data_IF_746114002357
#
_entry.id   IF_746114002357
#
_cell.length_a   1.000
_cell.length_b   1.000
_cell.length_c   1.000
_cell.angle_alpha   90.00
_cell.angle_beta   90.00
_cell.angle_gamma   90.00
#
_symmetry.space_group_name_H-M   'P 1'
#
loop_
_entity.id
_entity.type
_entity.pdbx_description
1 polymer ?
#
# COMPACT_ATOMS: atom_id res chain seq x y z
N UNK A 1 -1.35 6.42 -9.58
CA UNK A 1 -1.73 5.38 -9.83
C UNK A 1 -2.44 4.86 -9.00
N UNK A 2 -3.66 4.46 -9.08
CA UNK A 2 -4.31 3.37 -7.70
C UNK A 2 -4.59 1.98 -7.83
N UNK A 3 -3.88 1.51 -6.74
CA UNK A 3 -3.95 0.10 -7.06
C UNK A 3 -5.36 -0.77 -5.42
N UNK A 4 -6.09 -1.76 -5.98
CA UNK A 4 -6.48 -2.75 -4.99
C UNK A 4 -5.46 -3.44 -3.75
N UNK A 5 -5.53 -3.34 -2.67
CA UNK A 5 -4.68 -4.14 -1.44
C UNK A 5 -4.17 -5.37 -2.60
N UNK A 6 -4.65 -6.41 -3.22
CA UNK A 6 -4.45 -7.55 -3.86
C UNK A 6 -3.70 -6.82 -5.24
N UNK A 7 -3.46 -6.07 -5.78
CA UNK A 7 -2.86 -5.96 -7.02
C UNK A 7 -1.14 -5.39 -6.16
N UNK A 8 -0.82 -3.97 -5.16
CA UNK A 8 -0.34 -3.69 -4.69
C UNK A 8 0.27 -4.85 -3.78
N UNK A 9 -0.14 -6.08 -3.16
CA UNK A 9 0.49 -7.01 -2.69
C UNK A 9 1.33 -7.88 -3.58
N UNK A 10 0.85 -8.03 -5.34
CA UNK A 10 1.59 -8.74 -6.40
C UNK A 10 2.66 -8.02 -6.29
N UNK A 11 2.59 -6.53 -6.73
CA UNK A 11 3.52 -5.54 -6.68
C UNK A 11 4.55 -5.62 -5.90
N UNK A 12 4.67 -5.43 -4.68
CA UNK A 12 4.90 -5.48 -3.33
C UNK A 12 6.14 -6.74 -3.00
N UNK A 13 5.38 -7.97 -4.10
CA UNK A 13 6.28 -9.25 -3.60
C UNK A 13 5.61 -9.55 -2.05
N UNK A 14 4.09 -9.28 -1.68
CA UNK A 14 4.00 -9.59 -0.49
C UNK A 14 2.50 -9.97 -0.05
N UNK A 15 1.41 -10.13 1.01
CA UNK A 15 0.44 -11.23 1.17
C UNK A 15 -0.49 -9.88 1.54
N UNK A 16 -1.57 -9.90 1.25
CA UNK A 16 -2.78 -8.72 1.48
C UNK A 16 -2.54 -9.00 2.74
N UNK A 17 -2.42 -9.72 3.75
CA UNK A 17 -2.22 -9.98 5.22
C UNK A 17 -1.21 -9.38 5.56
N UNK A 18 -0.06 -9.27 5.20
CA UNK A 18 1.05 -8.53 5.33
C UNK A 18 0.91 -6.34 5.42
N UNK A 19 0.39 -6.77 4.32
CA UNK A 19 -0.04 -5.20 4.25
C UNK A 19 -1.01 -4.92 4.30
N UNK A 20 -2.52 -5.44 5.11
CA UNK A 20 -3.08 -5.38 6.61
C UNK A 20 -2.78 -5.10 7.16
N UNK A 21 -1.41 -5.46 8.22
CA UNK A 21 -0.52 -5.43 9.53
C UNK A 21 0.20 -3.82 9.37
N UNK A 22 0.94 -4.02 8.41
CA UNK A 22 1.44 -2.51 7.94
C UNK A 22 1.14 -1.21 8.10
N UNK A 23 -0.74 -1.25 7.14
CA UNK A 23 -1.33 -0.09 6.91
C UNK A 23 -1.64 -0.12 8.31
N UNK A 24 -2.27 -1.05 9.50
CA UNK A 24 -2.76 -0.99 10.83
C UNK A 24 -1.45 -0.55 11.69
N UNK A 25 -0.26 -0.66 11.00
CA UNK A 25 1.20 0.24 11.91
C UNK A 25 0.80 1.36 11.60
N UNK A 26 0.43 2.21 11.09
CA UNK A 26 0.41 3.67 10.68
C UNK A 26 1.26 3.91 9.18
N UNK A 27 0.36 4.88 8.18
CA UNK A 27 0.36 5.36 7.11
C UNK A 27 2.00 5.05 6.60
N UNK A 28 2.88 6.58 7.65
CA UNK A 28 4.37 6.36 7.52
C UNK A 28 5.10 5.36 7.55
N UNK A 29 4.67 3.97 8.50
CA UNK A 29 5.84 2.99 8.50
C UNK A 29 5.03 2.15 7.03
N UNK A 30 3.85 2.28 6.73
CA UNK A 30 3.60 1.63 5.25
C UNK A 30 3.82 2.56 4.25
N UNK A 31 4.52 3.84 4.29
CA UNK A 31 4.86 4.38 2.89
C UNK A 31 6.25 3.85 2.74
N UNK A 32 6.92 3.85 4.38
CA UNK A 32 8.53 3.51 4.20
C UNK A 32 8.79 2.20 3.41
N UNK A 33 7.66 1.22 4.46
CA UNK A 33 7.94 -0.42 4.15
C UNK A 33 7.76 -0.41 2.62
N UNK A 34 6.76 -0.06 1.76
CA UNK A 34 6.22 -0.40 0.46
C UNK A 34 7.35 0.34 -0.49
N UNK A 35 7.78 1.44 0.01
CA UNK A 35 8.91 2.31 -0.98
C UNK A 35 9.91 1.02 -0.91
N UNK A 36 10.42 0.39 0.18
CA UNK A 36 11.50 -0.45 0.03
C UNK A 36 11.42 -1.86 -0.64
N UNK A 37 9.78 -2.07 -0.84
CA UNK A 37 9.99 -3.21 -1.74
C UNK A 37 9.24 -3.16 -2.53
N UNK A 38 8.98 -1.48 -3.37
CA UNK A 38 8.64 -1.69 -4.27
C UNK A 38 10.01 -1.32 -5.63
N UNK A 39 9.98 -1.99 -6.55
CA UNK A 39 11.11 -2.07 -7.13
C UNK A 39 11.37 -0.51 -7.99
N UNK A 40 10.19 0.43 -8.19
CA UNK A 40 10.15 1.80 -8.44
C UNK A 40 10.42 2.92 -7.23
N UNK A 41 10.56 2.06 -5.71
CA UNK A 41 10.44 3.06 -4.61
C UNK A 41 9.39 4.12 -4.89
N UNK A 42 8.29 3.15 -4.88
CA UNK A 42 7.19 4.37 -5.01
C UNK A 42 6.20 4.25 -3.41
N UNK A 43 6.32 5.60 -2.87
CA UNK A 43 6.17 5.44 -1.21
C UNK A 43 4.55 4.82 -1.85
N UNK A 44 3.84 4.26 -1.30
CA UNK A 44 2.01 3.53 -1.08
C UNK A 44 1.56 4.36 -0.40
N UNK A 45 0.33 5.06 -0.02
CA UNK A 45 -0.48 5.15 0.93
C UNK A 45 -1.40 4.74 0.89
N UNK A 46 -2.25 4.19 1.96
CA UNK A 46 -3.51 4.17 1.99
C UNK A 46 -4.66 4.92 2.34
N UNK A 47 -5.77 4.78 0.56
CA UNK A 47 -6.47 5.81 1.00
C UNK A 47 -7.66 5.52 1.12
N UNK A 48 -9.10 5.42 1.77
CA UNK A 48 -10.22 5.37 2.22
C UNK A 48 -11.14 5.92 1.31
N UNK A 49 -11.82 5.84 0.11
CA UNK A 49 -12.67 6.36 -0.43
C UNK A 49 -13.92 6.26 0.19
N UNK A 50 -14.55 7.28 -0.09
CA UNK A 50 -16.47 7.33 0.28
C UNK A 50 -17.14 5.76 -0.17
N UNK A 51 -16.85 5.37 -0.65
CA UNK A 51 -17.24 4.39 -1.23
C UNK A 51 -16.83 2.84 -0.40
N UNK A 52 -16.40 3.43 0.59
CA UNK A 52 -15.71 2.12 1.88
C UNK A 52 -14.53 1.02 0.79
N UNK A 53 -13.87 1.84 -0.58
CA UNK A 53 -13.00 0.92 -0.96
C UNK A 53 -11.74 1.31 -1.09
N UNK A 54 -11.15 0.30 -0.36
CA UNK A 54 -9.52 0.49 0.55
C UNK A 54 -9.13 0.08 -1.14
N UNK A 55 -8.19 1.33 -1.39
CA UNK A 55 -6.97 1.84 -2.58
C UNK A 55 -5.98 2.16 -1.93
N UNK A 56 -5.13 2.06 -2.56
CA UNK A 56 -3.49 2.50 -2.26
C UNK A 56 -3.47 3.64 -3.31
N UNK A 57 -2.37 4.57 -2.96
CA UNK A 57 -2.12 5.58 -4.11
C UNK A 57 -0.67 5.75 -3.92
N UNK A 58 -0.25 6.12 -4.93
CA UNK A 58 1.31 6.25 -5.21
C UNK A 58 1.48 7.98 -4.37
N UNK A 59 1.89 7.91 -3.39
CA UNK A 59 2.65 9.19 -2.55
C UNK A 59 3.41 9.68 -3.46
N UNK A 60 3.43 11.02 -4.28
CA UNK A 60 4.00 11.37 -4.78
C UNK A 60 5.35 12.60 -3.82
#
# INVERSE_FOLDING_TARGET
MILNQADLAKRLNSNPSTLGRHQKKGEEHFSQWSKAKDPEKLAWKYSETKDNSKIFVVAK
#
